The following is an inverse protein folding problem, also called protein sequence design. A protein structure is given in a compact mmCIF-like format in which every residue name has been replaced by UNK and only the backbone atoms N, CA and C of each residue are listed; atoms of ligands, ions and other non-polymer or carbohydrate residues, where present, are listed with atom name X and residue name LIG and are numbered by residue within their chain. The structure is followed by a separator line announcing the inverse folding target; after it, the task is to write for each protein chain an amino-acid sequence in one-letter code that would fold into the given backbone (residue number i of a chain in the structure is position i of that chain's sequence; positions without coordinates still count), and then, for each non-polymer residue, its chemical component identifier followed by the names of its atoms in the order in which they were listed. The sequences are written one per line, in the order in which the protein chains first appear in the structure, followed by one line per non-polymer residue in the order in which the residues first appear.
data_IF_278753869751
#
_entry.id   IF_278753869751
#
_cell.length_a   1.000
_cell.length_b   1.000
_cell.length_c   1.000
_cell.angle_alpha   90.00
_cell.angle_beta   90.00
_cell.angle_gamma   90.00
#
_symmetry.space_group_name_H-M   'P 1'
#
loop_
_entity.id
_entity.type
_entity.pdbx_description
1 polymer ?
#
# COMPACT_ATOMS: atom_id res chain seq x y z
N UNK A 1 10.52 11.57 14.21
CA UNK A 1 9.08 12.38 13.34
C UNK A 1 8.09 11.89 13.65
N UNK A 2 6.64 12.33 14.17
CA UNK A 2 5.36 11.88 14.29
C UNK A 2 4.90 12.06 12.67
N UNK A 3 3.60 10.99 12.29
CA UNK A 3 3.16 11.50 10.76
C UNK A 3 2.04 10.42 11.18
N UNK A 4 1.05 10.52 10.55
CA UNK A 4 -0.03 10.03 10.46
C UNK A 4 -0.30 9.34 9.20
N UNK A 5 -0.49 7.63 9.80
CA UNK A 5 -1.00 6.71 8.63
C UNK A 5 -2.89 6.75 8.85
N UNK A 6 -2.96 7.17 7.51
CA UNK A 6 -4.14 7.34 7.24
C UNK A 6 -5.11 6.14 6.84
N UNK A 7 -5.20 5.15 7.57
CA UNK A 7 -5.45 3.68 7.15
C UNK A 7 -6.51 3.06 8.07
N UNK A 8 -7.27 2.23 7.78
CA UNK A 8 -8.33 1.48 9.14
C UNK A 8 -8.21 0.22 9.00
N UNK A 9 -6.97 -0.13 8.21
CA UNK A 9 -6.40 -1.53 7.56
C UNK A 9 -5.71 -1.61 8.43
N UNK A 10 -5.37 -2.85 9.90
CA UNK A 10 -4.34 -3.09 10.78
C UNK A 10 -2.97 -3.71 9.95
N UNK A 11 -3.23 -4.39 9.08
CA UNK A 11 -2.24 -5.89 8.55
C UNK A 11 -1.28 -4.14 8.09
N UNK A 12 -1.65 -3.28 7.17
CA UNK A 12 -0.95 -2.14 5.99
C UNK A 12 -0.20 -1.44 7.71
N UNK A 13 -0.93 -1.31 8.61
CA UNK A 13 -0.49 -0.45 9.90
C UNK A 13 0.58 -0.78 10.88
N UNK A 14 0.67 -2.47 10.76
CA UNK A 14 1.40 -3.78 11.08
C UNK A 14 3.04 -3.60 10.19
N UNK A 15 2.64 -3.67 8.76
CA UNK A 15 3.57 -3.69 7.69
C UNK A 15 4.25 -2.58 7.78
N UNK A 16 4.02 -1.62 7.98
CA UNK A 16 5.06 0.36 8.01
C UNK A 16 5.18 0.22 8.86
N UNK A 17 4.87 -0.31 10.11
CA UNK A 17 5.37 -0.18 11.52
C UNK A 17 6.94 -1.05 11.51
N UNK A 18 6.99 -2.21 10.81
CA UNK A 18 7.69 -2.96 10.97
C UNK A 18 8.76 -2.72 10.05
N UNK A 19 8.37 -1.99 8.83
CA UNK A 19 9.27 -1.51 7.67
C UNK A 19 10.11 -0.42 8.26
N UNK A 20 9.48 0.62 8.64
CA UNK A 20 10.17 1.86 9.19
C UNK A 20 10.87 1.90 10.38
N UNK A 21 10.34 1.31 11.36
CA UNK A 21 10.83 0.73 12.31
C UNK A 21 10.93 1.76 13.86
N UNK A 22 11.82 1.55 14.65
CA UNK A 22 12.09 3.05 15.62
C UNK A 22 12.13 4.38 15.07
N UNK A 23 12.65 4.45 13.58
CA UNK A 23 12.90 6.01 13.38
C UNK A 23 11.50 6.92 13.54
N UNK A 24 10.52 6.29 13.25
CA UNK A 24 9.24 6.74 12.99
C UNK A 24 7.96 6.57 13.71
N UNK A 25 7.73 7.70 14.43
CA UNK A 25 6.59 7.61 15.53
C UNK A 25 5.18 7.63 14.56
N UNK A 26 4.76 6.20 13.74
CA UNK A 26 3.73 6.37 13.03
C UNK A 26 2.64 6.26 13.81
N UNK A 27 1.64 7.14 13.76
CA UNK A 27 0.27 7.33 14.17
C UNK A 27 -1.04 6.58 13.47
N UNK A 28 -1.68 5.88 14.15
CA UNK A 28 -2.82 5.67 12.92
C UNK A 28 -3.79 6.67 13.13
N UNK A 29 -5.39 6.30 13.04
CA UNK A 29 -6.39 7.08 12.40
C UNK A 29 -6.97 7.36 13.81
N UNK A 30 -7.04 5.96 14.72
CA UNK A 30 -7.76 5.77 15.93
C UNK A 30 -6.57 6.76 17.10
N UNK A 31 -5.60 6.63 16.79
CA UNK A 31 -4.52 7.33 17.74
C UNK A 31 -4.72 8.61 17.39
N UNK A 32 -5.60 9.46 16.70
CA UNK A 32 -5.85 10.93 16.53
C UNK A 32 -7.25 10.95 16.70
N UNK A 33 -7.63 10.33 17.04
CA UNK A 33 -9.78 9.96 17.76
C UNK A 33 -10.27 10.58 16.02
N UNK A 34 -9.85 9.86 15.33
CA UNK A 34 -10.96 9.66 13.92
C UNK A 34 -11.22 8.38 13.81
N UNK A 35 -12.49 8.01 13.61
CA UNK A 35 -13.31 6.64 13.20
C UNK A 35 -13.95 6.86 11.95
N UNK A 36 -13.82 7.58 11.48
CA UNK A 36 -14.31 7.87 10.11
C UNK A 36 -13.56 6.66 9.25
N UNK A 37 -14.79 5.92 8.60
CA UNK A 37 -14.69 5.10 7.13
C UNK A 37 -14.21 5.94 5.82
N UNK A 38 -13.25 6.55 5.44
CA UNK A 38 -12.49 7.42 4.69
C UNK A 38 -12.83 6.94 3.18
N UNK A 39 -13.91 7.40 2.36
CA UNK A 39 -14.55 6.58 1.01
C UNK A 39 -13.03 6.36 -0.31
N UNK A 40 -13.38 5.46 -0.76
CA UNK A 40 -12.23 5.07 -1.50
C UNK A 40 -13.20 5.35 -3.01
N UNK A 41 -13.16 6.91 -3.19
CA UNK A 41 -13.99 6.93 -4.65
C UNK A 41 -13.35 7.16 -5.52
N UNK A 42 -11.93 7.17 -5.62
CA UNK A 42 -11.32 7.46 -6.88
C UNK A 42 -11.01 6.20 -8.07
N UNK A 43 -10.59 6.53 -9.08
CA UNK A 43 -10.56 5.92 -10.03
C UNK A 43 -9.04 5.17 -9.97
N UNK A 44 -8.11 6.19 -9.41
CA UNK A 44 -6.99 5.36 -9.48
C UNK A 44 -6.02 4.83 -8.21
N UNK A 45 -5.21 4.32 -7.96
CA UNK A 45 -4.81 3.97 -6.41
C UNK A 45 -4.30 5.23 -6.50
N UNK A 46 -3.37 6.29 -6.98
CA UNK A 46 -3.32 7.54 -6.55
C UNK A 46 -4.45 8.52 -6.44
N UNK A 47 -5.38 8.59 -7.04
CA UNK A 47 -6.97 9.53 -6.34
C UNK A 47 -7.28 8.64 -5.07
N UNK A 48 -7.03 7.75 -4.84
CA UNK A 48 -7.39 7.15 -3.32
C UNK A 48 -6.56 7.23 -2.21
N UNK A 49 -5.16 7.05 -2.49
CA UNK A 49 -4.61 7.21 -1.84
C UNK A 49 -3.95 9.13 -1.39
N UNK A 50 -4.07 9.53 -2.20
CA UNK A 50 -4.35 11.37 -2.00
C UNK A 50 -5.74 11.34 -1.13
N UNK A 51 -7.09 10.77 -1.31
CA UNK A 51 -8.09 10.99 -0.99
C UNK A 51 -8.02 11.22 0.99
N UNK A 52 -7.09 9.58 0.59
CA UNK A 52 -7.08 9.53 2.57
C UNK A 52 -6.59 10.40 2.90
N UNK A 53 -5.16 10.38 2.68
CA UNK A 53 -4.17 11.46 3.01
C UNK A 53 -4.56 12.97 3.44
N UNK A 54 -4.93 13.42 2.46
CA UNK A 54 -6.46 14.79 2.22
C UNK A 54 -7.17 15.22 3.22
N UNK A 55 -7.66 13.70 3.64
CA UNK A 55 -8.76 13.44 4.88
C UNK A 55 -8.12 13.99 6.11
N UNK A 56 -7.09 13.83 6.54
CA UNK A 56 -6.53 13.89 7.45
C UNK A 56 -5.65 15.40 7.62
N UNK A 57 -5.27 15.58 6.47
CA UNK A 57 -5.10 17.18 6.55
C UNK A 57 -5.97 18.17 6.71
N UNK A 58 -7.14 17.67 6.50
CA UNK A 58 -8.24 18.91 5.86
C UNK A 58 -9.24 18.83 7.53
N UNK A 59 -9.53 17.66 7.82
CA UNK A 59 -10.07 17.63 9.37
C UNK A 59 -9.26 18.06 10.34
N UNK A 60 -7.87 17.34 10.34
CA UNK A 60 -7.02 17.01 12.16
C UNK A 60 -5.82 18.27 12.22
N UNK A 61 -5.38 18.88 10.39
CA UNK A 61 -4.10 20.46 10.37
C UNK A 61 -3.19 18.80 10.54
N UNK A 62 -3.26 17.56 10.26
CA UNK A 62 -1.95 17.24 10.81
C UNK A 62 -0.72 16.54 9.09
N UNK A 63 0.38 16.20 9.14
CA UNK A 63 1.03 15.56 8.65
C UNK A 63 0.30 14.47 8.26
N UNK A 64 0.38 13.79 6.92
CA UNK A 64 -0.26 12.66 6.98
C UNK A 64 0.18 11.77 5.72
N UNK A 65 0.04 10.53 5.74
CA UNK A 65 0.13 9.78 4.68
C UNK A 65 -0.69 8.81 4.15
N UNK A 66 -0.76 8.07 3.30
CA UNK A 66 -1.91 7.34 2.87
C UNK A 66 -1.39 6.18 1.73
N UNK A 67 -1.57 4.80 1.81
CA UNK A 67 -1.21 4.26 0.74
C UNK A 67 -2.73 3.71 -0.15
N UNK A 68 -2.80 3.40 -1.09
CA UNK A 68 -3.72 1.87 -1.87
C UNK A 68 -2.55 1.28 -2.20
N UNK A 69 -3.09 0.08 -2.54
CA UNK A 69 -2.41 -0.79 -3.46
C UNK A 69 -3.61 -2.00 -4.18
N UNK A 70 -2.93 -2.11 -5.61
CA UNK A 70 -3.67 -2.72 -6.33
C UNK A 70 -2.77 -4.34 -6.64
N UNK A 71 -3.49 -5.15 -7.55
CA UNK A 71 -2.87 -6.00 -8.05
C UNK A 71 -2.77 -6.27 -9.71
N UNK A 72 -2.72 -6.10 -10.11
CA UNK A 72 -2.63 -6.21 -11.76
C UNK A 72 -2.18 -7.58 -12.74
N UNK A 73 -3.38 -7.92 -13.03
CA UNK A 73 -2.70 -9.02 -13.74
C UNK A 73 -3.34 -8.55 -14.99
N UNK A 74 -2.35 -9.05 -15.91
CA UNK A 74 -1.85 -8.60 -17.66
C UNK A 74 -3.13 -9.24 -18.27
N UNK A 75 -3.10 -10.78 -18.26
CA UNK A 75 -4.53 -11.11 -18.89
C UNK A 75 -6.02 -10.93 -18.22
N UNK A 76 -6.28 -10.26 -17.47
CA UNK A 76 -7.63 -9.77 -16.89
C UNK A 76 -7.09 -8.08 -17.49
N UNK A 77 -6.17 -7.59 -18.38
CA UNK A 77 -6.34 -6.50 -18.33
C UNK A 77 -6.29 -5.02 -17.55
N UNK A 78 -5.47 -5.83 -16.65
CA UNK A 78 -5.17 -4.86 -15.19
C UNK A 78 -6.09 -5.12 -14.32
N UNK A 79 -7.26 -5.88 -14.49
CA UNK A 79 -7.89 -6.28 -12.96
C UNK A 79 -6.93 -7.19 -11.83
N UNK A 80 -7.44 -6.96 -10.59
CA UNK A 80 -8.72 -5.90 -10.32
C UNK A 80 -8.50 -4.77 -9.94
N UNK A 81 -6.98 -4.32 -10.37
CA UNK A 81 -6.34 -2.94 -10.04
C UNK A 81 -6.82 -2.50 -8.87
N UNK A 82 -7.22 -0.72 -8.69
CA UNK A 82 -7.80 -0.35 -7.76
C UNK A 82 -8.98 -0.81 -6.91
N UNK A 83 -9.96 -1.65 -7.55
CA UNK A 83 -10.74 -2.69 -6.82
C UNK A 83 -10.45 -3.78 -6.05
N UNK A 84 -9.04 -4.25 -5.78
CA UNK A 84 -8.64 -5.36 -5.30
C UNK A 84 -8.92 -5.34 -4.31
N UNK A 85 -9.39 -4.51 -3.12
CA UNK A 85 -9.89 -4.88 -1.85
C UNK A 85 -10.95 -5.55 -1.88
N UNK A 86 -11.86 -5.09 -3.13
CA UNK A 86 -13.50 -4.96 -3.35
C UNK A 86 -13.73 -5.97 -4.26
N UNK A 87 -13.05 -6.58 -4.68
CA UNK A 87 -13.07 -7.43 -6.07
C UNK A 87 -14.64 -8.21 -6.39
N UNK A 88 -14.60 -8.67 -4.97
CA UNK A 88 -16.11 -9.83 -5.39
C UNK A 88 -17.09 -9.10 -4.54
N UNK A 89 -17.24 -8.06 -5.03
CA UNK A 89 -18.66 -6.64 -4.83
C UNK A 89 -20.11 -7.41 -3.46
N UNK A 90 -19.73 -8.72 -3.78
CA UNK A 90 -20.84 -9.11 -2.44
C UNK A 90 -20.22 -8.88 -1.74
N UNK A 91 -18.79 -8.76 -0.86
CA UNK A 91 -18.07 -9.22 0.14
C UNK A 91 -17.23 -8.15 0.53
N UNK A 92 -17.72 -7.20 0.89
CA UNK A 92 -16.54 -5.74 1.21
C UNK A 92 -15.28 -6.87 1.79
N UNK A 93 -14.17 -6.12 1.59
CA UNK A 93 -12.71 -6.40 2.31
C UNK A 93 -12.62 -8.03 2.35
N UNK A 94 -13.56 -9.16 1.63
CA UNK A 94 -13.45 -10.45 1.61
C UNK A 94 -11.95 -10.66 1.13
N UNK A 95 -11.36 -10.80 1.65
CA UNK A 95 -9.61 -11.64 0.87
C UNK A 95 -9.71 -13.05 0.22
N UNK A 96 -10.81 -13.66 0.86
CA UNK A 96 -10.75 -15.01 0.33
C UNK A 96 -11.87 -15.37 -0.34
N UNK A 97 -13.01 -14.22 -1.10
CA UNK A 97 -14.28 -14.05 -1.81
C UNK A 97 -13.30 -13.38 -3.00
N UNK A 98 -12.46 -12.39 -2.84
CA UNK A 98 -11.28 -11.59 -4.18
C UNK A 98 -10.47 -12.50 -4.43
N UNK A 99 -10.02 -13.60 -3.45
CA UNK A 99 -8.97 -14.79 -3.96
C UNK A 99 -9.66 -15.54 -5.22
N UNK A 100 -10.68 -16.20 -4.48
CA UNK A 100 -11.46 -17.36 -5.24
C UNK A 100 -12.07 -16.55 -6.69
N UNK A 101 -12.46 -15.52 -6.57
CA UNK A 101 -13.01 -14.94 -7.77
C UNK A 101 -11.94 -14.53 -9.22
N UNK A 102 -10.30 -14.37 -8.27
CA UNK A 102 -9.49 -14.38 -9.12
C UNK A 102 -9.02 -15.15 -9.94
N UNK A 103 -8.85 -16.08 -9.05
CA UNK A 103 -8.49 -17.94 -9.90
C UNK A 103 -9.67 -18.54 -10.29
N UNK A 104 -10.83 -17.97 -10.22
CA UNK A 104 -11.69 -18.01 -11.20
C UNK A 104 -12.22 -17.80 -13.05
N UNK A 105 -11.73 -16.55 -12.77
CA UNK A 105 -10.96 -15.58 -13.92
C UNK A 105 -9.99 -16.61 -14.58
N UNK A 106 -8.89 -16.74 -13.60
CA UNK A 106 -8.06 -17.12 -14.54
C UNK A 106 -7.90 -18.74 -14.82
N UNK A 107 -9.13 -18.90 -14.56
CA UNK A 107 -9.24 -20.76 -15.29
C UNK A 107 -8.63 -20.70 -16.62
N UNK A 108 -8.21 -22.12 -17.05
CA UNK A 108 -7.60 -22.06 -18.58
C UNK A 108 -6.57 -21.22 -18.85
N UNK A 109 -6.14 -20.03 -18.43
CA UNK A 109 -5.47 -18.30 -18.64
C UNK A 109 -3.55 -19.38 -18.47
N UNK A 110 -3.27 -19.20 -19.05
CA UNK A 110 -1.74 -19.97 -19.02
C UNK A 110 -0.62 -18.95 -18.97
N UNK A 111 -0.81 -17.64 -19.70
CA UNK A 111 -0.06 -16.42 -19.17
C UNK A 111 -0.68 -15.65 -17.86
N UNK A 112 0.26 -15.40 -17.07
CA UNK A 112 0.20 -15.62 -15.11
C UNK A 112 0.29 -14.56 -14.99
N UNK A 113 1.36 -13.39 -15.49
CA UNK A 113 1.76 -12.24 -15.51
C UNK A 113 0.98 -11.24 -14.46
N UNK A 114 1.45 -10.62 -13.52
CA UNK A 114 0.57 -10.03 -12.26
C UNK A 114 1.93 -9.30 -11.95
N UNK A 115 1.58 -8.06 -11.26
CA UNK A 115 2.01 -7.20 -10.36
C UNK A 115 1.11 -6.84 -9.22
N UNK A 116 2.09 -6.69 -8.28
CA UNK A 116 1.50 -5.79 -7.00
C UNK A 116 2.06 -4.26 -7.23
N UNK A 117 1.04 -3.19 -7.24
CA UNK A 117 1.67 -1.26 -7.05
C UNK A 117 1.16 -0.74 -5.55
N UNK A 118 1.72 -0.54 -5.20
CA UNK A 118 1.35 0.77 -4.36
C UNK A 118 1.77 1.81 -4.21
N UNK A 119 0.68 2.77 -4.23
CA UNK A 119 1.25 4.26 -4.18
C UNK A 119 0.95 4.66 -2.59
N UNK A 120 1.42 5.33 -2.11
CA UNK A 120 1.96 6.30 -1.37
C UNK A 120 1.73 7.76 -1.36
N UNK A 121 0.86 8.49 -0.86
CA UNK A 121 0.69 10.11 -1.16
C UNK A 121 1.15 10.91 0.51
N UNK A 122 2.03 11.41 0.16
CA UNK A 122 2.36 12.32 1.73
C UNK A 122 1.93 13.53 1.23
N UNK A 123 1.69 13.60 2.52
CA UNK A 123 0.67 15.40 2.51
C UNK A 123 1.45 16.06 4.14
N UNK A 124 1.92 17.14 3.57
CA UNK A 124 2.84 17.89 4.51
C UNK A 124 2.38 19.35 4.02
N UNK A 125 2.43 19.86 5.61
CA UNK A 125 1.48 21.84 5.84
C UNK A 125 2.67 22.33 5.51
N UNK A 126 2.57 23.37 4.63
CA UNK A 126 3.69 24.93 3.99
C UNK A 126 3.61 25.51 5.25
N UNK A 127 4.84 25.41 5.50
CA UNK A 127 5.70 26.15 6.87
C UNK A 127 5.14 27.76 5.94
N UNK A 128 5.45 28.01 4.71
CA UNK A 128 5.68 29.50 4.75
C UNK A 128 4.19 29.95 4.46
N UNK A 129 3.17 28.73 4.06
CA UNK A 129 1.92 29.22 3.26
C UNK A 129 0.95 28.63 4.25
N UNK A 130 0.51 28.61 5.39
CA UNK A 130 -0.81 28.31 6.22
C UNK A 130 -1.79 28.45 5.39
N UNK A 131 -2.29 26.81 5.43
CA UNK A 131 -3.63 26.63 4.78
C UNK A 131 -3.29 25.79 3.62
N UNK A 132 -2.19 25.59 3.02
CA UNK A 132 -1.39 25.05 2.01
C UNK A 132 -0.80 23.86 2.24
N UNK A 133 -0.62 22.87 1.28
CA UNK A 133 0.06 22.03 1.48
C UNK A 133 0.99 21.44 0.64
N UNK A 134 1.93 20.36 0.54
CA UNK A 134 2.77 20.06 -0.14
C UNK A 134 2.48 18.63 -0.57
N UNK A 135 1.92 17.72 -1.83
CA UNK A 135 1.74 16.22 -2.07
C UNK A 135 3.34 15.87 -2.64
N UNK A 136 3.56 14.38 -1.98
CA UNK A 136 4.56 13.94 -3.19
C UNK A 136 4.03 12.60 -2.95
N UNK A 137 4.26 11.77 -4.21
CA UNK A 137 3.26 10.78 -4.60
C UNK A 137 4.67 9.62 -4.15
N UNK A 138 5.05 8.38 -3.75
CA UNK A 138 5.74 7.06 -3.91
C UNK A 138 4.92 5.85 -4.30
N UNK A 139 5.67 5.42 -5.04
CA UNK A 139 5.59 3.93 -5.74
C UNK A 139 6.22 3.09 -5.43
N UNK A 140 5.58 1.81 -5.18
CA UNK A 140 6.39 0.60 -5.06
C UNK A 140 5.55 -0.43 -6.08
N UNK A 141 6.43 -0.97 -7.07
CA UNK A 141 6.21 -2.18 -7.94
C UNK A 141 6.91 -3.42 -7.49
N UNK A 142 6.37 -4.66 -7.81
CA UNK A 142 6.56 -6.08 -7.35
C UNK A 142 6.17 -6.66 -8.75
N UNK A 143 6.90 -7.10 -9.53
CA UNK A 143 6.40 -8.41 -10.74
C UNK A 143 6.23 -9.62 -10.32
N UNK A 144 5.55 -10.19 -10.78
CA UNK A 144 5.36 -11.57 -10.47
C UNK A 144 4.38 -12.57 -11.14
N UNK A 145 3.99 -13.11 -10.74
CA UNK A 145 2.77 -14.43 -11.96
C UNK A 145 1.33 -14.46 -10.14
N UNK A 146 0.65 -14.93 -10.97
CA UNK A 146 -0.86 -16.02 -10.37
C UNK A 146 -0.37 -17.13 -10.09
N UNK A 147 -0.21 -18.00 -9.41
CA UNK A 147 -0.45 -19.53 -8.81
C UNK A 147 -1.66 -19.66 -9.54
N UNK A 148 -1.85 -21.28 -9.72
CA UNK A 148 -2.95 -21.91 -9.82
C UNK A 148 -3.86 -22.08 -9.33
N UNK A 149 -3.25 -22.35 -7.34
CA UNK A 149 -4.33 -22.59 -6.09
C UNK A 149 -3.89 -21.53 -5.75
N UNK A 150 -4.04 -21.91 -4.06
CA UNK A 150 -3.89 -21.16 -3.04
C UNK A 150 -2.65 -21.82 -2.76
N UNK A 151 -1.32 -21.05 -1.91
CA UNK A 151 -0.34 -21.60 -1.60
C UNK A 151 0.09 -20.68 -0.10
N UNK A 152 0.03 -21.44 0.88
CA UNK A 152 0.40 -20.84 2.58
C UNK A 152 -0.43 -20.19 2.97
N UNK A 153 -0.72 -19.58 4.44
CA UNK A 153 -1.27 -18.85 5.23
C UNK A 153 -1.16 -17.75 5.72
N UNK A 154 0.26 -17.54 5.35
CA UNK A 154 0.47 -16.20 5.89
C UNK A 154 0.18 -14.88 5.07
N UNK A 155 0.29 -13.34 5.87
CA UNK A 155 0.17 -12.40 5.17
C UNK A 155 -1.90 -12.15 4.95
N UNK A 156 -2.02 -11.49 3.93
CA UNK A 156 -3.57 -10.94 3.91
C UNK A 156 -3.76 -10.82 2.22
N UNK A 157 -4.78 -10.64 2.24
CA UNK A 157 -4.94 -10.03 0.50
C UNK A 157 -4.72 -11.72 -0.72
N UNK A 158 -4.09 -10.79 -1.40
CA UNK A 158 -4.11 -11.82 -2.63
C UNK A 158 -2.26 -12.70 -2.37
N UNK A 159 -1.78 -12.44 -1.26
CA UNK A 159 -0.06 -13.00 -1.19
C UNK A 159 -0.22 -14.58 -0.98
N UNK A 160 -1.33 -15.48 -1.12
CA UNK A 160 -1.43 -16.93 -1.50
C UNK A 160 -1.20 -17.31 -2.87
N UNK A 161 -1.66 -16.41 -3.37
CA UNK A 161 -1.71 -16.48 -5.17
C UNK A 161 -0.60 -16.11 -5.99
N UNK A 162 -0.41 -14.71 -5.21
CA UNK A 162 0.63 -14.07 -5.88
C UNK A 162 2.57 -14.44 -5.54
N UNK A 163 2.95 -15.07 -6.36
CA UNK A 163 4.20 -15.22 -6.71
C UNK A 163 5.49 -14.23 -6.93
N UNK A 164 6.44 -13.82 -6.44
CA UNK A 164 7.21 -13.09 -6.74
C UNK A 164 7.86 -13.18 -7.50
N UNK A 165 8.57 -12.36 -8.18
CA UNK A 165 9.69 -12.50 -9.63
C UNK A 165 11.05 -13.27 -8.89
N UNK A 166 11.42 -14.04 -9.32
CA UNK A 166 12.75 -14.75 -8.78
C UNK A 166 12.53 -15.54 -7.63
N UNK A 167 11.10 -15.80 -7.01
CA UNK A 167 10.87 -16.74 -6.14
C UNK A 167 9.69 -17.82 -7.16
N UNK A 168 10.20 -18.73 -6.38
CA UNK A 168 9.42 -20.34 -6.70
C UNK A 168 7.82 -20.48 -5.81
N UNK A 169 7.84 -19.83 -4.54
CA UNK A 169 6.93 -19.54 -3.61
C UNK A 169 6.24 -18.22 -3.32
N UNK A 170 4.61 -18.09 -3.05
CA UNK A 170 3.68 -17.35 -2.84
C UNK A 170 4.40 -16.25 -1.40
N UNK A 171 4.10 -14.96 -1.69
CA UNK A 171 4.00 -14.19 -0.46
C UNK A 171 3.16 -14.72 1.04
N UNK A 172 3.01 -15.65 0.73
CA UNK A 172 2.17 -16.30 2.19
C UNK A 172 2.79 -17.66 2.55
N UNK A 173 3.84 -18.21 1.19
CA UNK A 173 4.79 -19.45 1.91
C UNK A 173 6.02 -18.74 1.89
N UNK A 174 6.23 -17.37 1.47
CA UNK A 174 7.79 -16.74 1.74
C UNK A 174 7.33 -15.92 3.19
N UNK A 175 6.43 -15.54 3.74
CA UNK A 175 6.35 -15.07 4.97
C UNK A 175 6.47 -13.69 4.95
N UNK A 176 6.41 -13.22 6.21
CA UNK A 176 6.30 -11.24 5.95
C UNK A 176 7.62 -11.18 6.28
N UNK A 177 8.56 -11.61 7.22
CA UNK A 177 9.95 -11.09 6.97
C UNK A 177 10.79 -10.92 5.99
N UNK A 178 10.38 -11.86 4.71
CA UNK A 178 10.65 -11.89 3.12
C UNK A 178 10.06 -10.65 2.78
N UNK A 179 8.78 -10.56 2.61
CA UNK A 179 7.80 -10.00 2.11
C UNK A 179 8.18 -8.30 2.20
N UNK A 180 8.07 -7.92 4.11
CA UNK A 180 8.85 -6.82 4.13
C UNK A 180 9.76 -6.22 3.85
N UNK A 181 10.80 -7.26 3.42
CA UNK A 181 11.88 -6.77 1.98
C UNK A 181 11.80 -6.47 1.04
N UNK A 182 11.17 -6.96 0.59
CA UNK A 182 11.10 -7.58 -1.43
C UNK A 182 9.39 -6.78 -1.96
N UNK A 183 8.50 -6.67 -0.94
CA UNK A 183 6.92 -6.02 -1.53
C UNK A 183 7.06 -4.67 -1.91
N UNK A 184 6.02 -4.79 -2.72
CA UNK A 184 5.61 -3.24 -3.40
C UNK A 184 5.72 -2.27 -2.25
N UNK A 185 4.98 -2.61 -1.46
CA UNK A 185 4.73 -1.67 -0.01
C UNK A 185 6.10 -1.25 0.69
N UNK A 186 7.29 -2.23 0.58
CA UNK A 186 8.18 -2.16 1.72
C UNK A 186 8.91 -0.89 0.40
N UNK A 187 9.30 -1.26 -0.98
CA UNK A 187 9.58 -0.24 -1.72
C UNK A 187 9.55 1.26 -1.94
N UNK A 188 8.19 1.50 -1.80
CA UNK A 188 6.99 2.59 -1.66
C UNK A 188 7.88 3.35 -0.50
N UNK A 189 7.62 2.75 0.49
CA UNK A 189 7.87 3.22 2.17
C UNK A 189 9.18 3.17 2.44
N UNK A 190 10.16 2.85 1.78
CA UNK A 190 11.81 3.12 1.35
C UNK A 190 11.09 4.37 0.79
N UNK A 191 11.11 4.58 -0.52
CA UNK A 191 11.22 5.86 -0.65
C UNK A 191 10.89 7.08 -0.16
N UNK A 192 9.29 6.84 0.81
CA UNK A 192 9.18 7.92 1.50
C UNK A 192 9.83 8.18 2.95
N UNK A 193 10.28 7.08 3.10
CA UNK A 193 11.86 7.11 4.51
C UNK A 193 12.42 8.03 4.02
N UNK A 194 13.14 7.70 2.78
CA UNK A 194 14.24 8.69 2.45
C UNK A 194 13.78 10.21 1.90
N UNK A 195 12.57 10.85 2.14
CA UNK A 195 12.11 12.12 1.67
C UNK A 195 12.11 12.27 3.43
N UNK A 196 11.70 11.52 4.02
CA UNK A 196 11.26 12.38 5.38
C UNK A 196 12.33 12.57 6.28
N UNK A 197 13.78 11.80 5.72
CA UNK A 197 15.45 12.31 6.38
C UNK A 197 15.29 13.40 5.83
N UNK A 198 15.74 14.76 7.00
CA UNK A 198 16.55 15.86 6.38
C UNK A 198 17.44 15.65 5.52
N UNK A 199 17.62 15.75 4.15
CA UNK A 199 19.23 15.94 3.95
C UNK A 199 20.55 16.21 4.52
N UNK A 200 21.40 15.50 4.80
CA UNK A 200 22.21 16.40 6.11
C UNK A 200 23.04 16.43 4.71
N UNK A 201 22.93 17.57 4.07
CA UNK A 201 23.97 18.40 3.57
C UNK A 201 25.02 18.74 3.97
N UNK A 202 26.85 18.06 3.18
CA UNK A 202 27.52 18.96 4.41
C UNK A 202 27.73 20.42 3.92
N UNK A 203 27.61 20.85 5.03
CA UNK A 203 28.05 22.19 5.22
C UNK A 203 29.24 22.28 4.47
N UNK A 204 29.09 23.21 3.59
CA UNK A 204 30.64 23.52 3.05
C UNK A 204 31.05 24.70 4.22
N UNK A 205 31.94 24.04 4.48
CA UNK A 205 32.86 25.01 5.12
C UNK A 205 33.77 26.02 4.82
N UNK A 206 33.13 27.09 4.36
CA UNK A 206 33.74 28.31 3.70
C UNK A 206 34.96 28.53 4.54
#
# INVERSE_FOLDING_TARGET
MKIVFATNNQHKLTEIREILGSAFEIVSLKDIGCDADIPETGQTLEDNAHLKALYVYEHYGLDSFADDTGLEVEALNGEPGVYSARYAEQYDHNSEANTVKLLRKMTDITRRNARFRTVISLIQRDADNPGSYHETLFEGIVEGKIATEKRGTAGFGYDPVFIPEGYDKSFAELGEEIKNKISHRARAVEKLAKSLIPNSSPKKRG
#
